data_IF_609531090211
#
_entry.id   IF_609531090211
#
_cell.length_a   1.000
_cell.length_b   1.000
_cell.length_c   1.000
_cell.angle_alpha   90.00
_cell.angle_beta   90.00
_cell.angle_gamma   90.00
#
_symmetry.space_group_name_H-M   'P 1'
#
loop_
_entity.id
_entity.type
_entity.pdbx_description
1 polymer ?
#
# COMPACT_ATOMS: atom_id res chain seq x y z
N UNK A 1 17.67 6.58 -0.51
CA UNK A 1 17.90 6.80 -1.54
C UNK A 1 16.29 6.35 -2.19
N UNK A 2 15.62 6.96 -3.52
CA UNK A 2 14.09 6.51 -3.73
C UNK A 2 15.07 5.57 -4.86
N UNK A 3 14.16 4.44 -4.97
CA UNK A 3 14.41 3.41 -6.19
C UNK A 3 12.74 2.98 -6.40
N UNK A 4 13.29 3.27 -8.16
CA UNK A 4 12.10 2.92 -8.53
C UNK A 4 12.18 2.42 -10.18
N UNK A 5 11.11 1.11 -10.83
CA UNK A 5 11.38 -0.13 -11.21
C UNK A 5 10.13 -0.03 -12.01
N UNK A 6 10.05 0.02 -13.10
CA UNK A 6 8.92 -0.13 -14.07
C UNK A 6 9.01 -1.54 -14.88
N UNK A 7 8.01 -1.86 -15.09
CA UNK A 7 7.90 -3.24 -15.72
C UNK A 7 6.71 -3.46 -16.69
N UNK A 8 6.53 -3.82 -17.85
CA UNK A 8 5.34 -4.25 -18.61
C UNK A 8 4.66 -5.50 -18.40
N UNK A 9 3.33 -5.50 -17.59
CA UNK A 9 2.50 -6.58 -17.43
C UNK A 9 1.11 -6.73 -18.64
N UNK A 10 2.01 -7.57 -18.96
CA UNK A 10 0.31 -7.23 -20.73
C UNK A 10 1.01 -6.22 -21.40
N UNK A 11 0.15 -5.77 -21.20
CA UNK A 11 -0.53 -4.71 -22.83
C UNK A 11 -0.21 -3.11 -21.34
N UNK A 12 0.09 -3.34 -20.45
CA UNK A 12 0.07 -2.04 -19.25
C UNK A 12 1.42 -2.00 -18.31
N UNK A 13 1.69 -0.85 -18.44
CA UNK A 13 3.04 -0.61 -17.72
C UNK A 13 2.45 -0.30 -16.42
N UNK A 14 3.66 -0.91 -15.44
CA UNK A 14 3.37 -0.84 -13.80
C UNK A 14 4.54 -0.26 -13.48
N UNK A 15 4.35 0.52 -12.22
CA UNK A 15 6.03 1.52 -11.79
C UNK A 15 5.88 1.09 -10.30
N UNK A 16 6.82 0.84 -9.95
CA UNK A 16 7.00 0.49 -8.62
C UNK A 16 7.91 1.72 -7.57
N UNK A 17 7.56 2.25 -6.83
CA UNK A 17 8.44 3.07 -6.46
C UNK A 17 8.57 2.71 -4.77
N UNK A 18 9.88 2.69 -4.10
CA UNK A 18 10.39 2.70 -2.68
C UNK A 18 11.27 4.35 -2.11
N UNK A 19 11.09 3.97 -0.52
CA UNK A 19 12.16 5.39 -0.34
C UNK A 19 11.63 6.50 -0.31
N UNK A 20 10.74 6.61 -0.77
CA UNK A 20 10.03 8.12 -0.49
C UNK A 20 8.79 8.41 0.38
N UNK A 21 7.93 7.28 0.81
CA UNK A 21 7.20 7.59 1.59
C UNK A 21 6.67 6.30 2.79
N UNK A 22 5.78 6.59 3.58
CA UNK A 22 5.82 5.23 4.85
C UNK A 22 7.25 4.87 5.38
N UNK A 23 8.09 5.68 5.55
CA UNK A 23 9.73 5.32 5.62
C UNK A 23 9.54 4.62 6.82
N UNK A 24 8.73 4.69 7.75
CA UNK A 24 9.16 3.98 9.49
C UNK A 24 8.45 2.40 9.57
N UNK A 25 7.38 2.38 8.17
CA UNK A 25 7.05 0.96 7.74
C UNK A 25 8.36 -0.22 7.68
N UNK A 26 8.46 -0.64 7.45
CA UNK A 26 9.16 -2.17 7.35
C UNK A 26 9.70 -2.16 6.02
N UNK A 27 8.21 -2.32 5.33
CA UNK A 27 7.95 -2.25 3.51
C UNK A 27 7.07 -1.36 3.80
N UNK A 28 7.24 -0.25 2.40
CA UNK A 28 6.52 0.15 1.87
C UNK A 28 6.73 0.93 0.26
N UNK A 29 5.58 0.49 -0.61
CA UNK A 29 6.21 0.46 -1.74
C UNK A 29 4.67 1.27 -2.75
N UNK A 30 4.90 2.22 -3.52
CA UNK A 30 3.86 2.95 -4.40
C UNK A 30 3.89 2.74 -5.53
N UNK A 31 3.04 1.93 -5.81
CA UNK A 31 2.43 1.31 -7.34
C UNK A 31 1.55 2.30 -8.20
N UNK A 32 2.01 2.20 -9.38
CA UNK A 32 1.42 3.08 -10.20
C UNK A 32 0.88 2.16 -11.54
N UNK A 33 -0.02 2.14 -11.57
CA UNK A 33 -0.22 1.51 -13.68
C UNK A 33 -1.26 2.92 -13.83
N UNK A 34 -0.78 3.24 -15.17
CA UNK A 34 -1.47 4.95 -15.97
C UNK A 34 -2.03 5.49 -14.75
N UNK A 35 -3.18 6.21 -14.72
CA UNK A 35 -3.62 6.81 -13.73
C UNK A 35 -4.03 6.59 -11.72
N UNK A 36 -3.76 4.88 -12.10
CA UNK A 36 -4.28 4.44 -10.56
C UNK A 36 -3.15 4.43 -9.99
N UNK A 37 -3.29 4.95 -8.59
CA UNK A 37 -2.36 4.47 -7.48
C UNK A 37 -2.28 3.99 -6.20
N UNK A 38 -1.90 2.95 -5.97
CA UNK A 38 -1.62 2.70 -4.61
C UNK A 38 -0.27 2.76 -3.95
N UNK A 39 -0.51 3.22 -2.17
CA UNK A 39 0.40 2.79 -1.88
C UNK A 39 0.20 1.42 -0.48
N UNK A 40 1.50 0.54 -0.60
CA UNK A 40 1.49 -0.91 -0.28
C UNK A 40 1.96 -0.31 1.41
N UNK A 41 1.89 -1.03 2.64
CA UNK A 41 2.90 -0.60 3.58
C UNK A 41 2.69 -1.89 4.43
N UNK A 42 4.23 -2.75 4.76
CA UNK A 42 4.04 -4.16 5.78
C UNK A 42 4.82 -3.61 6.54
N UNK A 43 4.35 -4.30 8.09
CA UNK A 43 4.64 -4.12 9.03
C UNK A 43 4.43 -5.63 9.98
N UNK A 44 5.49 -5.66 10.62
CA UNK A 44 5.17 -6.77 11.58
C UNK A 44 5.97 -6.94 12.75
N UNK A 45 5.85 -7.94 13.90
CA UNK A 45 6.82 -7.57 15.00
C UNK A 45 8.15 -8.22 14.10
N UNK A 46 9.56 -8.00 15.03
CA UNK A 46 10.58 -8.95 14.52
C UNK A 46 10.88 -10.19 15.48
N UNK A 47 9.63 -10.44 16.85
CA UNK A 47 9.59 -11.56 17.55
C UNK A 47 8.33 -11.97 17.40
N UNK A 48 8.00 -12.74 17.53
CA UNK A 48 7.07 -13.81 17.81
C UNK A 48 6.52 -13.55 19.07
N UNK A 49 5.29 -13.56 19.24
CA UNK A 49 4.58 -12.93 20.64
C UNK A 49 4.43 -14.42 21.54
N UNK A 50 4.37 -14.39 21.96
CA UNK A 50 4.31 -15.80 23.67
C UNK A 50 3.11 -16.50 23.08
N UNK A 51 3.14 -17.36 22.95
CA UNK A 51 1.84 -18.52 23.13
C UNK A 51 1.06 -18.03 21.92
N UNK A 52 1.79 -17.88 20.89
CA UNK A 52 1.02 -17.96 19.60
C UNK A 52 1.09 -19.21 18.73
N UNK A 53 -0.20 -19.92 18.47
CA UNK A 53 -0.08 -21.18 17.62
C UNK A 53 -0.49 -20.79 16.15
N UNK A 54 -0.86 -19.57 15.42
CA UNK A 54 -1.32 -19.26 14.69
C UNK A 54 -0.13 -18.19 14.15
N UNK A 55 -0.05 -18.08 12.44
CA UNK A 55 -0.10 -16.45 11.92
C UNK A 55 -0.93 -15.27 12.47
N UNK A 56 -0.81 -14.22 12.55
CA UNK A 56 -1.72 -13.10 12.79
C UNK A 56 -1.72 -12.25 11.85
N UNK A 57 -2.07 -12.63 10.43
CA UNK A 57 -1.75 -11.93 9.21
C UNK A 57 -2.76 -11.06 9.15
N UNK A 58 -2.90 -9.77 9.09
CA UNK A 58 -3.82 -9.26 8.43
C UNK A 58 -3.93 -8.18 7.60
N UNK A 59 -4.62 -8.07 6.22
CA UNK A 59 -4.58 -7.02 5.21
C UNK A 59 -5.69 -6.21 5.38
N UNK A 60 -5.59 -4.94 5.41
CA UNK A 60 -6.35 -4.33 5.21
C UNK A 60 -6.10 -3.28 3.86
N UNK A 61 -8.15 -3.57 3.40
CA UNK A 61 -7.46 -2.35 1.66
C UNK A 61 -8.62 -1.35 1.89
N UNK A 62 -8.04 -0.05 1.77
CA UNK A 62 -8.86 0.83 2.00
C UNK A 62 -9.01 1.78 0.16
N UNK A 63 -10.15 2.12 -0.31
CA UNK A 63 -10.26 3.04 -1.32
C UNK A 63 -10.49 4.56 -0.66
N UNK A 64 -9.91 5.05 -0.92
CA UNK A 64 -9.84 6.60 -0.70
C UNK A 64 -10.98 7.41 -1.34
N UNK A 65 -12.13 8.65 -1.29
CA UNK A 65 -12.94 8.74 -2.44
C UNK A 65 -12.19 9.64 -3.22
N UNK A 66 -11.34 10.56 -2.54
CA UNK A 66 -10.18 11.50 -3.24
C UNK A 66 -9.72 10.74 -4.23
N UNK A 67 -9.65 9.43 -4.53
CA UNK A 67 -8.67 9.42 -5.45
C UNK A 67 -9.62 9.33 -6.82
N UNK A 68 -10.94 9.41 -6.88
CA UNK A 68 -11.72 9.52 -8.22
C UNK A 68 -12.35 10.67 -8.04
N UNK A 69 -11.40 11.92 -7.00
CA UNK A 69 -12.17 13.56 -7.15
C UNK A 69 -13.87 13.20 -6.40
N UNK A 70 -14.05 12.11 -5.34
CA UNK A 70 -15.24 12.19 -4.94
C UNK A 70 -15.17 12.46 -3.40
N UNK A 71 -16.11 13.78 -2.63
CA UNK A 71 -16.49 13.35 -1.78
C UNK A 71 -17.16 12.54 -0.65
N UNK A 72 -16.79 11.81 0.33
CA UNK A 72 -17.72 10.27 0.86
C UNK A 72 -19.26 10.80 0.93
N UNK A 73 -20.08 9.71 0.60
CA UNK A 73 -21.63 10.47 1.02
C UNK A 73 -22.39 10.14 2.20
N UNK A 74 -21.62 9.39 3.22
CA UNK A 74 -22.11 9.24 4.37
C UNK A 74 -22.09 10.37 5.47
N UNK A 75 -22.63 10.46 6.60
CA UNK A 75 -22.87 11.81 7.28
C UNK A 75 -22.28 11.93 8.09
N UNK A 76 -20.80 10.90 7.84
CA UNK A 76 -19.64 11.46 8.43
C UNK A 76 -18.85 12.20 7.86
N UNK A 77 -19.26 11.84 6.50
CA UNK A 77 -18.17 12.10 5.05
C UNK A 77 -16.65 12.21 5.22
N UNK A 78 -16.22 10.84 5.48
CA UNK A 78 -15.12 9.87 6.00
C UNK A 78 -14.96 8.44 5.61
#
# INVERSE_FOLDING_TARGET
MIIKETVKVGDKTVTIETGRIAKQAQGSVLISQGDTVVLVTACGTKEPRPGMDFMPLSCDFVEKMYAAGKIPGGFFKR
#
